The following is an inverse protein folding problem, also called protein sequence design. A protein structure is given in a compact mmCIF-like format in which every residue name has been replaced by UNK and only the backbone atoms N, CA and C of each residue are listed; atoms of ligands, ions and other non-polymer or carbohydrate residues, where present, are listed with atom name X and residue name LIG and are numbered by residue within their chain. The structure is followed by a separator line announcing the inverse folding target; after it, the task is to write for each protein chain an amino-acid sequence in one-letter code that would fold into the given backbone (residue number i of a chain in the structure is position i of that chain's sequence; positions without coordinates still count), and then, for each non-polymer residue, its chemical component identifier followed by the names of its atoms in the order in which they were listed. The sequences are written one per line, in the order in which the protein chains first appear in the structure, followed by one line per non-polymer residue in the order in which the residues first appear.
data_IF_486437045163
#
_entry.id   IF_486437045163
#
_cell.length_a   1.000
_cell.length_b   1.000
_cell.length_c   1.000
_cell.angle_alpha   90.00
_cell.angle_beta   90.00
_cell.angle_gamma   90.00
#
_symmetry.space_group_name_H-M   'P 1'
#
loop_
_entity.id
_entity.type
_entity.pdbx_description
1 polymer ?
#
# COMPACT_ATOMS: atom_id res chain seq x y z
N UNK A 1 3.57 8.63 -19.80
CA UNK A 1 2.33 9.99 -19.29
C UNK A 1 3.32 10.53 -18.60
N UNK A 2 3.70 11.88 -18.45
CA UNK A 2 4.39 12.77 -17.77
C UNK A 2 4.13 12.67 -16.54
N UNK A 3 5.19 13.12 -15.42
CA UNK A 3 4.52 12.23 -13.88
C UNK A 3 3.26 13.13 -13.38
N UNK A 4 3.24 14.20 -13.66
CA UNK A 4 1.94 15.63 -13.26
C UNK A 4 0.88 14.59 -13.43
N UNK A 5 0.90 14.16 -15.19
CA UNK A 5 -0.44 13.46 -15.41
C UNK A 5 -0.96 12.04 -14.71
N UNK A 6 0.00 11.64 -14.24
CA UNK A 6 0.38 10.79 -13.59
C UNK A 6 -0.48 10.92 -12.08
N UNK A 7 0.39 11.84 -11.48
CA UNK A 7 -0.29 12.43 -10.31
C UNK A 7 -1.88 12.88 -10.47
N UNK A 8 -2.47 13.70 -10.94
CA UNK A 8 -3.44 14.10 -11.60
C UNK A 8 -4.83 12.96 -11.58
N UNK A 9 -4.24 11.84 -12.41
CA UNK A 9 -5.27 10.65 -12.36
C UNK A 9 -5.07 10.00 -11.35
N UNK A 10 -4.48 10.03 -10.73
CA UNK A 10 -4.17 8.99 -9.38
C UNK A 10 -4.84 9.77 -8.22
N UNK A 11 -5.26 11.02 -8.26
CA UNK A 11 -5.78 12.20 -7.60
C UNK A 11 -7.22 11.65 -7.52
N UNK A 12 -7.62 11.71 -8.66
CA UNK A 12 -8.96 11.48 -9.17
C UNK A 12 -9.82 10.21 -9.16
N UNK A 13 -8.73 9.23 -9.45
CA UNK A 13 -9.16 7.85 -9.53
C UNK A 13 -9.22 7.00 -7.78
N UNK A 14 -8.38 7.68 -6.75
CA UNK A 14 -8.64 7.57 -5.63
C UNK A 14 -9.22 8.16 -4.67
N UNK A 15 -9.42 9.01 -4.98
CA UNK A 15 -10.82 10.35 -4.20
C UNK A 15 -12.13 9.13 -4.63
N UNK A 16 -12.67 8.67 -5.62
CA UNK A 16 -13.81 7.83 -5.92
C UNK A 16 -13.66 6.40 -4.58
N UNK A 17 -12.56 6.12 -3.65
CA UNK A 17 -12.46 4.98 -3.27
C UNK A 17 -13.69 5.01 -1.83
N UNK A 18 -14.02 5.80 -1.46
CA UNK A 18 -15.04 5.77 -0.86
C UNK A 18 -16.42 5.57 -1.62
N UNK A 19 -16.37 5.52 -2.55
CA UNK A 19 -17.64 5.12 -3.05
C UNK A 19 -16.93 3.42 -4.22
N UNK A 20 -16.16 2.89 -3.86
CA UNK A 20 -15.71 1.38 -4.82
C UNK A 20 -16.21 0.29 -4.76
N UNK A 21 -16.46 -0.28 -5.65
CA UNK A 21 -16.92 -1.29 -5.60
C UNK A 21 -17.24 -1.99 -4.38
N UNK A 22 -16.10 -2.84 -3.87
CA UNK A 22 -15.76 -3.00 -2.86
C UNK A 22 -16.81 -2.89 -1.26
N UNK A 23 -16.59 -1.55 -1.29
CA UNK A 23 -17.40 -0.50 -0.36
C UNK A 23 -19.03 -1.28 -0.50
N UNK A 24 -19.97 -1.00 -1.60
CA UNK A 24 -20.81 -1.61 -1.88
C UNK A 24 -21.57 -2.54 -1.84
N UNK A 25 -20.26 -3.38 -2.70
CA UNK A 25 -20.25 -5.09 -2.08
C UNK A 25 -20.57 -5.82 -1.08
N UNK A 26 -19.94 -5.21 0.12
CA UNK A 26 -20.19 -5.15 1.28
C UNK A 26 -20.97 -4.41 2.34
N UNK A 27 -21.52 -3.64 1.84
CA UNK A 27 -23.25 -2.72 1.91
C UNK A 27 -22.46 -1.59 2.92
N UNK A 28 -21.26 -0.66 2.76
CA UNK A 28 -21.16 0.19 2.82
C UNK A 28 -21.62 1.32 2.38
N UNK A 29 -22.44 2.29 2.64
CA UNK A 29 -22.64 2.87 1.65
C UNK A 29 -22.96 4.61 2.61
N UNK A 30 -22.41 5.05 3.76
CA UNK A 30 -21.96 5.98 4.28
C UNK A 30 -20.89 6.08 5.05
N UNK A 31 -20.46 7.27 5.80
CA UNK A 31 -19.34 7.73 6.89
C UNK A 31 -19.71 6.97 7.92
N UNK A 32 -21.10 6.30 8.99
CA UNK A 32 -21.17 6.41 10.05
C UNK A 32 -20.52 5.31 10.45
N UNK A 33 -20.75 5.47 11.90
CA UNK A 33 -19.54 4.56 12.69
C UNK A 33 -19.90 3.06 12.53
N UNK A 34 -21.26 2.93 12.16
CA UNK A 34 -21.28 1.35 11.92
C UNK A 34 -21.23 0.91 10.31
N UNK A 35 -21.09 1.90 9.29
CA UNK A 35 -20.57 1.45 7.95
C UNK A 35 -19.05 1.29 8.31
N UNK A 36 -18.44 2.09 8.54
CA UNK A 36 -16.81 2.26 8.75
C UNK A 36 -16.69 0.99 9.50
N UNK A 37 -17.10 0.62 10.64
CA UNK A 37 -17.05 -0.03 11.50
C UNK A 37 -17.03 -1.98 10.52
N UNK A 38 -17.99 -1.68 10.09
CA UNK A 38 -18.28 -3.10 8.60
C UNK A 38 -17.39 -3.36 8.10
N UNK A 39 -16.47 -1.72 7.70
CA UNK A 39 -15.08 -1.81 6.49
C UNK A 39 -14.08 -2.38 6.98
N UNK A 40 -13.65 -1.86 8.44
CA UNK A 40 -12.45 -1.87 9.17
C UNK A 40 -12.92 -3.79 9.88
N UNK A 41 -13.66 -4.39 9.90
CA UNK A 41 -13.75 -5.65 10.38
C UNK A 41 -13.80 -6.38 9.15
N UNK A 42 -14.53 -6.42 7.72
CA UNK A 42 -13.58 -7.15 6.51
C UNK A 42 -12.57 -6.48 6.32
N UNK A 43 -11.70 -5.54 6.47
CA UNK A 43 -10.44 -5.11 5.85
C UNK A 43 -9.68 -5.70 6.93
N UNK A 44 -9.65 -6.34 8.34
CA UNK A 44 -8.97 -6.99 9.11
C UNK A 44 -8.74 -8.24 8.97
N UNK A 45 -10.49 -8.87 8.81
CA UNK A 45 -10.43 -10.25 8.49
C UNK A 45 -9.60 -10.73 6.68
N UNK A 46 -10.20 -9.91 5.71
CA UNK A 46 -9.07 -10.10 4.68
C UNK A 46 -7.69 -9.84 4.92
N UNK A 47 -6.92 -9.12 5.69
CA UNK A 47 -5.64 -8.53 5.95
C UNK A 47 -5.13 -9.21 7.30
N UNK A 48 -5.11 -10.41 8.12
CA UNK A 48 -4.92 -10.46 8.91
C UNK A 48 -3.61 -10.56 9.64
N UNK A 49 -2.75 -10.41 8.52
CA UNK A 49 -1.11 -10.37 8.68
C UNK A 49 -0.50 -9.35 9.01
N UNK A 50 -1.57 -7.63 8.82
CA UNK A 50 -0.68 -6.78 8.83
C UNK A 50 -0.36 -6.27 10.42
N UNK A 51 -0.98 -7.01 11.34
CA UNK A 51 -0.95 -6.90 12.70
C UNK A 51 0.46 -7.67 12.99
N UNK A 52 0.86 -8.28 12.02
CA UNK A 52 2.70 -8.77 12.34
C UNK A 52 3.35 -7.55 11.82
N UNK A 53 3.10 -6.81 10.84
CA UNK A 53 3.71 -5.97 10.25
C UNK A 53 4.17 -4.41 10.65
N UNK A 54 2.62 -4.00 11.12
CA UNK A 54 2.81 -2.91 11.90
C UNK A 54 2.49 -3.08 13.37
N UNK A 55 3.21 -2.59 14.40
CA UNK A 55 3.48 -2.95 15.77
C UNK A 55 2.63 -1.49 16.39
N UNK A 56 1.28 -1.85 16.15
CA UNK A 56 0.41 -0.74 16.40
C UNK A 56 0.26 -0.68 18.36
N UNK A 57 1.32 -1.47 19.06
CA UNK A 57 1.24 -1.56 20.26
C UNK A 57 2.50 -0.37 20.91
N UNK A 58 3.40 -0.06 19.78
CA UNK A 58 4.70 0.41 19.89
C UNK A 58 4.73 2.03 19.42
N UNK A 59 3.68 2.67 18.88
CA UNK A 59 3.83 3.72 18.50
C UNK A 59 3.16 4.67 19.28
N UNK A 60 2.95 4.13 20.33
CA UNK A 60 2.37 5.36 21.56
C UNK A 60 3.55 6.26 21.50
N UNK A 61 3.01 7.72 21.10
CA UNK A 61 4.21 9.20 21.35
C UNK A 61 5.24 9.23 20.15
N UNK A 62 5.26 8.14 19.29
CA UNK A 62 6.24 8.52 18.39
C UNK A 62 5.40 9.46 16.60
N UNK A 63 6.32 9.76 16.16
CA UNK A 63 5.67 10.54 14.56
C UNK A 63 5.28 9.70 14.07
N UNK A 64 4.04 9.34 13.80
CA UNK A 64 3.83 8.59 12.89
C UNK A 64 3.49 9.30 11.17
N UNK A 65 3.73 9.17 10.11
CA UNK A 65 3.19 9.37 8.81
C UNK A 65 2.64 8.31 8.06
N UNK A 66 1.25 8.16 7.88
CA UNK A 66 1.03 7.21 6.99
C UNK A 66 0.93 7.46 5.37
N UNK A 67 1.06 7.34 4.71
CA UNK A 67 1.08 7.57 3.02
C UNK A 67 -0.10 6.25 2.41
N UNK A 68 -0.71 7.03 1.79
CA UNK A 68 -2.00 6.44 1.08
C UNK A 68 -3.33 6.27 1.89
N UNK A 69 -3.91 7.00 2.24
CA UNK A 69 -5.02 6.85 3.52
C UNK A 69 -6.29 5.46 3.13
N UNK A 70 -6.90 5.58 2.19
CA UNK A 70 -7.64 4.72 1.77
C UNK A 70 -8.60 5.08 2.61
N UNK A 71 -9.46 4.02 3.00
CA UNK A 71 -10.80 3.94 3.65
C UNK A 71 -10.78 4.90 5.39
N UNK A 72 -9.13 4.83 6.10
CA UNK A 72 -8.45 5.57 7.31
C UNK A 72 -8.50 4.58 8.43
N UNK A 73 -9.33 3.12 7.76
CA UNK A 73 -8.47 1.97 8.76
C UNK A 73 -7.44 1.78 9.57
N UNK A 74 -6.33 1.97 8.95
CA UNK A 74 -4.91 1.75 9.44
C UNK A 74 -4.97 3.14 10.42
N UNK A 75 -4.87 4.64 9.35
CA UNK A 75 -4.97 5.45 10.14
C UNK A 75 -5.69 5.66 11.75
N UNK A 76 -6.86 5.04 12.02
CA UNK A 76 -7.72 5.51 13.12
C UNK A 76 -7.38 4.07 14.04
N UNK A 77 -6.36 3.31 13.85
CA UNK A 77 -5.54 2.50 14.73
C UNK A 77 -4.45 3.20 15.12
N UNK A 78 -3.44 4.00 14.00
CA UNK A 78 -2.08 4.48 14.61
C UNK A 78 -2.86 5.88 15.51
N UNK A 79 -3.41 6.44 14.73
CA UNK A 79 -4.34 7.66 15.87
C UNK A 79 -4.22 7.13 17.44
N UNK A 80 -5.16 5.91 17.57
CA UNK A 80 -5.69 5.06 18.80
C UNK A 80 -4.65 4.54 19.57
N UNK A 81 -3.62 4.42 19.22
CA UNK A 81 -2.33 3.74 19.72
C UNK A 81 -1.88 4.92 20.76
N UNK A 82 -1.75 5.99 20.37
CA UNK A 82 -1.42 7.35 20.97
C UNK A 82 -0.03 8.03 19.92
N UNK A 83 -0.57 7.37 18.92
CA UNK A 83 1.18 8.19 18.35
C UNK A 83 0.50 9.67 18.03
N UNK A 84 1.54 10.28 17.23
CA UNK A 84 1.37 11.54 16.89
C UNK A 84 1.50 11.60 15.25
N UNK A 85 0.16 11.21 14.65
CA UNK A 85 -0.20 10.89 13.35
C UNK A 85 -0.56 12.05 12.79
N UNK A 86 0.02 11.82 11.62
CA UNK A 86 -0.04 12.26 10.19
C UNK A 86 -0.43 11.53 9.16
N UNK A 87 -1.31 11.77 8.60
CA UNK A 87 -1.60 11.25 7.26
C UNK A 87 -1.33 11.96 5.89
N UNK A 88 -1.03 11.34 4.86
CA UNK A 88 -0.73 12.25 3.41
C UNK A 88 -1.40 11.02 2.35
N UNK A 89 -2.24 11.73 1.99
CA UNK A 89 -3.00 11.33 0.28
C UNK A 89 -2.76 12.43 -0.82
N UNK A 90 -2.81 12.13 -1.81
CA UNK A 90 -2.79 12.71 -2.66
C UNK A 90 -4.18 12.85 -3.28
N UNK A 91 -5.37 12.08 -2.93
CA UNK A 91 -6.51 12.37 -3.27
C UNK A 91 -7.48 13.07 -2.28
N UNK A 92 -8.42 13.94 -2.59
CA UNK A 92 -8.73 14.71 -1.36
C UNK A 92 -9.87 13.97 -0.18
N UNK A 93 -10.68 12.51 -1.35
CA UNK A 93 -11.49 12.02 -0.67
C UNK A 93 -10.78 11.03 0.79
N UNK A 94 -9.87 10.59 0.70
CA UNK A 94 -9.16 9.67 1.72
C UNK A 94 -8.86 10.70 2.73
N UNK A 95 -8.41 12.06 2.69
CA UNK A 95 -8.37 13.30 3.43
C UNK A 95 -9.24 13.32 4.26
N UNK A 96 -10.25 13.25 3.69
CA UNK A 96 -11.45 14.09 4.04
C UNK A 96 -12.25 12.76 5.00
N UNK A 97 -11.91 11.65 4.41
CA UNK A 97 -12.34 10.54 5.06
C UNK A 97 -11.91 10.41 6.63
N UNK A 98 -10.39 9.87 6.49
CA UNK A 98 -9.24 10.24 7.93
C UNK A 98 -9.72 11.33 8.69
N UNK A 99 -10.08 12.49 8.23
CA UNK A 99 -10.00 13.58 9.58
C UNK A 99 -11.50 13.70 9.83
N UNK A 100 -12.34 12.82 9.01
CA UNK A 100 -13.90 13.11 9.60
C UNK A 100 -13.82 11.28 10.90
N UNK A 101 -13.32 10.37 10.63
CA UNK A 101 -13.19 9.30 11.58
C UNK A 101 -12.33 9.83 12.64
N UNK A 102 -10.82 11.07 12.75
CA UNK A 102 -10.50 11.43 14.00
C UNK A 102 -11.34 12.26 14.47
N UNK A 103 -12.47 12.86 13.72
CA UNK A 103 -12.99 13.65 14.69
C UNK A 103 -13.83 12.86 15.63
N UNK A 104 -14.47 11.96 14.73
CA UNK A 104 -15.94 11.39 15.32
C UNK A 104 -15.93 10.18 16.32
N UNK A 105 -14.38 10.10 16.53
CA UNK A 105 -13.92 9.25 17.36
C UNK A 105 -12.83 10.21 18.61
N UNK A 106 -12.87 11.29 18.44
CA UNK A 106 -12.38 12.70 19.32
C UNK A 106 -10.89 12.08 19.42
N UNK A 107 -9.83 11.20 18.45
CA UNK A 107 -8.59 11.20 18.11
C UNK A 107 -7.72 12.11 17.60
N UNK A 108 -6.33 11.80 18.25
CA UNK A 108 -5.44 13.86 17.64
C UNK A 108 -5.08 12.81 16.65
N UNK A 109 -4.38 13.87 15.65
CA UNK A 109 -3.86 13.74 14.49
C UNK A 109 -4.43 14.50 13.17
N UNK A 110 -4.22 14.54 12.37
CA UNK A 110 -4.54 15.00 11.02
C UNK A 110 -4.11 14.21 10.02
N UNK A 111 -5.25 14.22 8.64
CA UNK A 111 -4.64 13.91 7.63
C UNK A 111 -4.52 15.53 6.44
N UNK A 112 -3.58 15.60 5.82
CA UNK A 112 -3.46 16.57 4.73
C UNK A 112 -3.21 15.89 3.11
N UNK A 113 -3.50 17.06 2.13
CA UNK A 113 -3.84 16.15 0.35
C UNK A 113 -1.97 17.01 0.51
N UNK A 114 -1.55 15.77 -0.32
CA UNK A 114 -0.14 15.63 -1.28
C UNK A 114 0.71 14.83 -1.39
N UNK A 115 1.40 14.88 -2.44
CA UNK A 115 2.14 13.98 -2.54
C UNK A 115 3.39 13.40 -1.98
N UNK A 116 3.60 12.44 -2.04
CA UNK A 116 4.90 11.93 -1.28
C UNK A 116 5.87 11.66 -2.59
N UNK A 117 6.02 12.31 -4.04
CA UNK A 117 6.83 12.44 -4.45
C UNK A 117 7.13 14.10 -4.47
N UNK A 118 6.93 14.83 -3.46
CA UNK A 118 7.17 16.37 -3.07
C UNK A 118 6.03 16.62 -1.53
N UNK A 119 6.43 15.78 -0.77
CA UNK A 119 5.61 15.77 0.52
C UNK A 119 6.29 16.96 0.93
N UNK A 120 5.05 17.92 1.75
CA UNK A 120 5.02 19.02 2.74
C UNK A 120 6.02 18.95 4.10
N UNK A 121 6.46 18.11 4.41
CA UNK A 121 7.23 18.02 5.50
C UNK A 121 8.84 18.27 5.36
N UNK A 122 9.43 18.34 6.88
CA UNK A 122 10.61 18.75 6.40
C UNK A 122 11.31 17.30 6.89
N UNK A 123 13.07 17.24 6.38
CA UNK A 123 13.68 16.09 6.76
C UNK A 123 13.83 15.84 8.08
N UNK A 124 13.83 14.65 8.12
CA UNK A 124 13.80 13.63 9.87
C UNK A 124 12.77 14.32 10.72
N UNK A 125 11.61 14.32 10.10
CA UNK A 125 10.43 14.39 10.96
C UNK A 125 9.44 13.48 11.53
N UNK A 126 9.87 12.24 11.10
CA UNK A 126 9.06 10.78 11.37
C UNK A 126 10.08 9.85 12.30
N UNK A 127 9.74 9.16 12.95
CA UNK A 127 10.15 8.09 13.78
C UNK A 127 10.00 6.71 12.72
N UNK A 128 8.17 7.18 12.28
CA UNK A 128 7.79 5.61 11.55
C UNK A 128 7.26 6.32 10.56
N UNK A 129 7.44 5.16 9.43
CA UNK A 129 6.79 5.69 7.51
C UNK A 129 5.54 4.42 7.71
N UNK A 130 4.26 4.46 7.50
CA UNK A 130 3.45 2.99 7.06
C UNK A 130 2.84 3.44 5.76
N UNK A 131 3.09 2.81 4.88
CA UNK A 131 2.99 2.76 3.16
C UNK A 131 1.95 1.34 2.46
N UNK A 132 0.81 1.52 3.30
CA UNK A 132 0.39 -0.17 2.68
C UNK A 132 -0.82 0.27 1.43
N UNK A 133 0.15 -0.25 -0.13
CA UNK A 133 -0.82 -0.32 -1.11
C UNK A 133 -0.71 0.90 -2.21
N UNK A 134 0.58 2.02 -1.69
CA UNK A 134 0.16 3.33 -2.90
C UNK A 134 1.15 3.98 -3.43
N UNK A 135 2.70 3.18 -2.67
CA UNK A 135 4.03 3.72 -3.24
C UNK A 135 4.00 3.13 -4.56
N UNK A 136 3.78 2.16 -5.29
CA UNK A 136 3.80 1.26 -6.34
C UNK A 136 2.75 1.92 -7.67
N UNK A 137 2.02 2.91 -7.03
CA UNK A 137 1.01 3.57 -7.79
C UNK A 137 1.29 5.28 -8.36
N UNK A 138 2.71 5.76 -7.68
CA UNK A 138 2.95 6.96 -7.83
C UNK A 138 3.66 7.02 -8.99
N UNK A 139 4.37 6.30 -10.36
CA UNK A 139 4.73 6.70 -11.09
C UNK A 139 6.06 6.74 -11.20
N UNK A 140 6.46 6.92 -10.23
CA UNK A 140 8.42 6.59 -9.90
C UNK A 140 8.59 5.63 -7.81
N UNK A 141 8.11 4.90 -8.23
CA UNK A 141 8.47 3.93 -6.72
C UNK A 141 9.97 4.17 -6.33
N UNK A 142 11.07 4.35 -7.07
CA UNK A 142 12.11 4.91 -6.24
C UNK A 142 12.45 6.10 -5.59
N UNK A 143 11.66 6.97 -6.34
CA UNK A 143 11.61 8.39 -5.85
C UNK A 143 11.01 8.08 -4.69
N UNK A 144 9.86 7.69 -4.65
CA UNK A 144 8.59 7.57 -3.32
C UNK A 144 9.45 7.11 -1.79
N UNK A 145 10.29 6.11 -2.06
CA UNK A 145 10.98 5.17 -1.44
C UNK A 145 11.84 6.12 -0.57
N UNK A 146 12.82 6.96 -1.69
CA UNK A 146 14.38 8.09 -1.14
C UNK A 146 13.31 9.15 -0.62
N UNK A 147 11.82 9.84 -0.82
CA UNK A 147 11.55 10.21 -0.02
C UNK A 147 10.83 10.03 1.10
N UNK A 148 10.20 8.98 1.48
CA UNK A 148 10.34 8.38 2.62
C UNK A 148 11.65 8.18 3.37
N UNK A 149 12.83 7.67 2.56
CA UNK A 149 13.98 7.92 3.69
C UNK A 149 14.15 9.19 4.48
N UNK A 150 14.54 10.18 3.60
CA UNK A 150 14.39 11.67 3.79
C UNK A 150 13.74 11.95 4.78
N UNK A 151 12.48 12.00 5.26
CA UNK A 151 11.41 11.76 6.09
C UNK A 151 11.52 11.62 6.92
N UNK A 152 12.06 10.04 7.29
CA UNK A 152 12.29 9.66 8.76
C UNK A 152 13.93 10.00 9.50
N UNK A 153 13.57 9.96 10.73
CA UNK A 153 14.90 10.06 11.62
C UNK A 153 15.56 9.47 11.89
N UNK A 154 17.21 9.73 12.00
CA UNK A 154 17.88 8.31 12.26
C UNK A 154 17.49 7.27 13.43
N UNK A 155 17.53 6.19 13.22
CA UNK A 155 16.90 4.87 13.92
C UNK A 155 15.43 4.59 13.34
N UNK A 156 14.71 5.87 12.39
CA UNK A 156 13.45 5.55 12.53
C UNK A 156 13.12 4.42 11.39
N UNK A 157 11.73 4.07 10.93
CA UNK A 157 11.56 2.86 9.94
C UNK A 157 10.58 3.35 9.01
N UNK A 158 10.48 2.47 7.57
CA UNK A 158 9.36 2.65 7.00
C UNK A 158 9.05 1.52 6.77
N UNK A 159 7.85 0.97 7.28
CA UNK A 159 6.94 -0.30 6.89
C UNK A 159 5.91 0.21 5.23
N UNK A 160 6.24 -1.17 4.65
CA UNK A 160 5.31 -0.10 3.54
C UNK A 160 4.92 -2.13 2.36
N UNK A 161 4.52 -2.13 1.99
CA UNK A 161 3.44 -2.94 0.62
C UNK A 161 3.36 -2.08 -0.51
N UNK A 162 4.16 -3.45 -1.27
CA UNK A 162 4.23 -3.26 -3.02
C UNK A 162 3.80 -4.53 -3.53
N UNK A 163 3.17 -4.43 -4.91
CA UNK A 163 3.20 -5.33 -5.46
C UNK A 163 4.29 -6.38 -6.34
N UNK A 164 3.81 -7.59 -6.00
CA UNK A 164 5.03 -8.56 -6.58
C UNK A 164 4.78 -8.68 -8.10
N UNK A 165 6.12 -8.82 -8.45
CA UNK A 165 6.40 -9.54 -9.88
C UNK A 165 6.40 -10.62 -9.92
N UNK A 166 7.01 -11.63 -9.26
CA UNK A 166 6.95 -13.17 -9.64
C UNK A 166 5.19 -13.84 -8.66
N UNK A 167 4.14 -12.63 -8.72
CA UNK A 167 3.27 -13.20 -7.67
C UNK A 167 2.78 -14.76 -8.65
N UNK A 168 1.46 -15.64 -7.81
CA UNK A 168 1.34 -16.70 -8.78
C UNK A 168 0.31 -16.14 -9.93
N UNK A 169 -0.46 -14.87 -10.05
CA UNK A 169 -1.33 -14.36 -10.61
C UNK A 169 -0.35 -13.54 -11.74
N UNK A 170 0.39 -12.92 -11.70
CA UNK A 170 1.20 -12.41 -12.91
C UNK A 170 1.76 -13.52 -13.23
N UNK A 171 1.56 -14.62 -12.81
CA UNK A 171 2.69 -16.10 -13.73
C UNK A 171 1.21 -17.17 -14.84
N UNK A 172 0.09 -16.11 -14.12
CA UNK A 172 -1.14 -17.42 -14.56
C UNK A 172 -1.32 -16.21 -15.63
N UNK A 173 -1.38 -14.89 -15.24
CA UNK A 173 -2.37 -13.69 -16.85
C UNK A 173 -1.27 -12.92 -17.44
N UNK A 174 0.10 -13.08 -17.13
CA UNK A 174 0.76 -12.54 -18.39
C UNK A 174 2.55 -13.28 -17.98
N UNK A 175 2.62 -14.56 -18.95
CA UNK A 175 3.58 -15.59 -18.09
C UNK A 175 4.42 -14.80 -19.06
N UNK A 176 4.86 -14.59 -20.42
CA UNK A 176 5.81 -14.39 -20.96
C UNK A 176 6.44 -13.31 -20.32
N UNK A 177 5.13 -12.08 -19.76
CA UNK A 177 6.30 -10.86 -19.38
C UNK A 177 6.76 -11.29 -18.31
N UNK A 178 6.13 -12.36 -17.34
CA UNK A 178 6.66 -12.61 -15.57
C UNK A 178 8.69 -13.01 -16.55
N UNK A 179 7.87 -13.93 -17.42
CA UNK A 179 9.60 -14.50 -17.32
C UNK A 179 10.08 -13.72 -18.00
N UNK A 180 10.16 -13.18 -18.86
CA UNK A 180 11.09 -11.50 -19.35
C UNK A 180 11.61 -10.90 -18.19
N UNK A 181 10.86 -10.42 -17.92
CA UNK A 181 11.11 -9.40 -16.54
C UNK A 181 12.21 -10.61 -15.87
N UNK A 182 12.13 -11.52 -14.95
CA UNK A 182 12.67 -12.81 -14.66
C UNK A 182 14.11 -12.67 -15.45
N UNK A 183 14.50 -12.96 -16.91
CA UNK A 183 15.77 -12.63 -17.62
C UNK A 183 16.21 -11.44 -17.56
N UNK A 184 15.47 -10.43 -17.42
CA UNK A 184 15.87 -9.13 -17.41
C UNK A 184 16.57 -9.08 -16.33
N UNK A 185 16.56 -9.85 -15.24
CA UNK A 185 16.58 -9.10 -13.41
C UNK A 185 18.36 -10.05 -13.33
N UNK A 186 18.04 -11.03 -13.97
CA UNK A 186 19.28 -12.48 -13.95
C UNK A 186 20.23 -11.56 -15.07
N UNK A 187 20.30 -11.60 -16.25
CA UNK A 187 21.21 -10.33 -16.90
C UNK A 187 21.50 -8.80 -16.38
N UNK A 188 21.14 -8.81 -14.95
CA UNK A 188 21.51 -7.29 -14.25
C UNK A 188 20.45 -5.87 -14.99
N UNK A 189 19.56 -6.21 -15.54
CA UNK A 189 18.90 -5.34 -16.09
C UNK A 189 17.51 -5.13 -14.86
N UNK A 190 17.87 -4.06 -13.66
CA UNK A 190 17.13 -4.26 -13.07
C UNK A 190 16.07 -3.06 -13.32
N UNK A 191 14.73 -3.40 -12.86
CA UNK A 191 13.84 -2.81 -13.79
C UNK A 191 12.55 -2.96 -12.50
N UNK A 192 12.11 -1.88 -12.40
CA UNK A 192 10.29 -1.84 -12.16
C UNK A 192 9.74 -2.15 -13.11
N UNK A 193 8.26 -3.17 -13.15
CA UNK A 193 7.58 -3.16 -14.54
C UNK A 193 6.46 -1.92 -14.22
N UNK A 194 6.78 -1.38 -14.58
CA UNK A 194 5.94 0.47 -14.60
C UNK A 194 4.90 0.59 -15.69
N UNK A 195 4.86 -0.50 -16.75
CA UNK A 195 3.93 -0.32 -18.20
C UNK A 195 3.59 -1.23 -18.23
N UNK A 196 2.08 -1.57 -17.56
CA UNK A 196 1.66 -2.50 -17.82
C UNK A 196 -0.17 -2.04 -18.84
N UNK A 197 -0.21 -2.67 -19.30
CA UNK A 197 -1.50 -2.57 -19.99
C UNK A 197 -2.51 -2.48 -19.03
N UNK A 198 -3.70 -1.54 -19.34
CA UNK A 198 -4.73 -1.65 -18.63
C UNK A 198 -5.38 -3.09 -17.88
N UNK A 199 -5.70 -3.84 -18.59
CA UNK A 199 -6.01 -5.38 -18.23
C UNK A 199 -5.26 -6.37 -17.22
N UNK A 200 -3.72 -5.44 -17.27
CA UNK A 200 -2.91 -6.43 -15.89
C UNK A 200 -3.17 -5.17 -14.56
N UNK A 201 -3.16 -4.47 -15.14
CA UNK A 201 -3.89 -3.23 -14.21
C UNK A 201 -5.20 -3.84 -12.79
N UNK A 202 -6.15 -3.79 -13.91
CA UNK A 202 -8.02 -4.17 -13.60
C UNK A 202 -7.23 -5.48 -13.14
N UNK A 203 -6.75 -5.79 -12.80
CA UNK A 203 -6.96 -7.78 -12.49
C UNK A 203 -6.17 -6.97 -11.01
N UNK A 204 -5.62 -5.53 -10.45
CA UNK A 204 -5.40 -5.70 -8.89
C UNK A 204 -6.67 -4.82 -8.44
N UNK A 205 -6.59 -3.56 -9.61
CA UNK A 205 -7.53 -2.34 -8.92
C UNK A 205 -8.14 -1.99 -10.15
N UNK A 206 -9.71 -1.67 -9.65
CA UNK A 206 -10.69 -0.88 -10.46
C UNK A 206 -11.33 0.00 -9.61
N UNK A 207 -12.09 0.80 -10.27
CA UNK A 207 -12.47 1.87 -9.90
C UNK A 207 -13.91 1.73 -9.75
N UNK A 208 -15.42 2.26 -9.19
CA UNK A 208 -16.60 1.80 -9.31
C UNK A 208 -17.09 1.73 -10.76
N UNK A 209 -16.60 2.32 -11.90
CA UNK A 209 -16.35 2.70 -13.16
C UNK A 209 -16.03 1.05 -13.83
N UNK A 210 -15.02 0.53 -13.07
CA UNK A 210 -14.19 -0.54 -13.77
C UNK A 210 -13.17 -0.56 -14.41
N UNK A 211 -13.05 0.78 -14.86
CA UNK A 211 -11.90 1.09 -15.09
C UNK A 211 -10.61 1.17 -13.96
N UNK A 212 -9.46 0.56 -14.64
CA UNK A 212 -8.07 0.33 -13.91
C UNK A 212 -7.31 1.42 -13.35
N UNK A 213 -6.63 1.59 -12.05
CA UNK A 213 -5.47 2.17 -12.04
C UNK A 213 -4.95 2.97 -12.82
N UNK A 214 -4.75 4.31 -12.42
CA UNK A 214 -3.84 5.09 -13.48
C UNK A 214 -2.63 4.33 -13.89
N UNK A 215 -1.83 3.97 -12.85
CA UNK A 215 -0.51 3.29 -12.89
C UNK A 215 -0.08 2.59 -11.49
N UNK A 216 0.27 1.44 -11.93
CA UNK A 216 0.75 0.13 -11.12
C UNK A 216 2.43 -0.30 -11.29
N UNK A 217 3.32 -0.26 -10.57
CA UNK A 217 4.29 -1.24 -10.54
C UNK A 217 3.94 -2.58 -9.62
N UNK A 218 4.79 -3.14 -10.37
CA UNK A 218 5.33 -4.58 -9.79
C UNK A 218 7.15 -4.68 -9.71
N UNK A 219 7.31 -5.13 -8.79
CA UNK A 219 9.01 -5.03 -8.24
C UNK A 219 9.17 -6.63 -7.39
N UNK A 220 10.10 -7.11 -7.72
CA UNK A 220 10.55 -8.26 -7.12
C UNK A 220 11.53 -7.94 -5.66
N UNK A 221 11.56 -8.86 -5.42
CA UNK A 221 12.42 -8.61 -3.41
C UNK A 221 13.82 -8.34 -3.60
N UNK A 222 14.44 -8.76 -4.93
CA UNK A 222 16.04 -8.24 -5.27
C UNK A 222 15.50 -7.29 -6.01
N UNK A 223 15.11 -6.82 -6.76
CA UNK A 223 14.92 -5.02 -7.09
C UNK A 223 14.65 -4.41 -6.25
N UNK A 224 14.04 -4.66 -5.00
CA UNK A 224 12.68 -3.70 -3.80
C UNK A 224 14.37 -3.51 -3.09
N UNK A 225 15.27 -4.65 -2.87
CA UNK A 225 16.21 -4.26 -2.10
C UNK A 225 17.58 -3.22 -2.39
N UNK A 226 17.66 -3.25 -3.63
CA UNK A 226 18.31 -1.68 -4.43
C UNK A 226 17.67 -0.84 -4.60
N UNK A 227 16.56 -0.71 -4.63
CA UNK A 227 15.98 1.19 -4.23
C UNK A 227 15.85 1.21 -2.43
N UNK A 228 16.03 0.11 -1.56
CA UNK A 228 16.41 0.31 -0.09
C UNK A 228 17.68 0.18 -0.14
N UNK A 229 18.50 0.43 -0.69
CA UNK A 229 19.71 0.36 -0.26
C UNK A 229 21.16 1.51 0.88
N UNK A 230 19.85 2.78 0.74
CA UNK A 230 20.37 3.75 1.72
C UNK A 230 19.72 2.87 3.62
N UNK A 231 18.96 2.55 3.11
CA UNK A 231 18.94 1.52 4.56
C UNK A 231 19.44 0.63 4.91
N UNK A 232 19.72 0.73 6.44
CA UNK A 232 20.73 0.46 7.10
C UNK A 232 20.29 -1.33 7.26
N UNK A 233 18.74 -1.59 7.52
CA UNK A 233 18.34 -2.77 7.13
C UNK A 233 17.35 -3.31 6.10
N UNK A 234 16.44 -4.19 5.56
CA UNK A 234 15.79 -4.46 4.83
C UNK A 234 15.36 -5.94 4.60
N UNK A 235 13.99 -6.17 4.92
CA UNK A 235 13.55 -7.24 5.76
C UNK A 235 11.58 -7.73 4.65
N UNK A 236 12.06 -8.13 3.70
CA UNK A 236 11.10 -8.41 2.75
C UNK A 236 10.17 -9.66 3.22
N UNK A 237 9.08 -9.18 2.70
CA UNK A 237 8.19 -10.56 3.29
C UNK A 237 7.17 -10.59 2.06
N UNK A 238 6.47 -11.46 1.68
CA UNK A 238 5.38 -12.38 0.99
C UNK A 238 3.95 -12.70 1.65
N UNK A 239 2.62 -11.65 1.09
CA UNK A 239 1.90 -11.80 2.07
C UNK A 239 0.72 -11.93 0.89
N UNK A 240 -0.59 -12.48 1.25
CA UNK A 240 -1.66 -12.25 0.47
C UNK A 240 -2.00 -13.56 -0.18
N UNK A 241 -3.35 -14.18 -0.30
CA UNK A 241 -2.90 -15.07 -1.90
C UNK A 241 -4.52 -15.14 -1.92
N UNK A 242 -5.73 -15.13 -2.98
CA UNK A 242 -6.67 -15.24 -3.40
C UNK A 242 -7.24 -16.89 -3.33
N UNK A 243 -8.52 -17.09 -3.43
CA UNK A 243 -9.05 -18.47 -4.19
C UNK A 243 -9.01 -18.55 -5.33
N UNK A 244 -9.01 -17.91 -6.10
CA UNK A 244 -9.12 -17.63 -7.14
C UNK A 244 -8.25 -18.52 -8.00
N UNK A 245 -8.11 -19.30 -9.27
CA UNK A 245 -7.67 -20.18 -10.07
C UNK A 245 -6.26 -19.84 -10.07
N UNK A 246 -5.10 -20.98 -9.61
CA UNK A 246 -5.39 -22.72 -9.47
C UNK A 246 -6.16 -22.90 -8.14
N UNK A 247 -6.50 -21.83 -7.14
CA UNK A 247 -6.01 -22.37 -5.79
C UNK A 247 -7.93 -22.31 -5.27
N UNK A 248 -9.06 -22.77 -5.85
CA UNK A 248 -10.86 -22.06 -6.15
C UNK A 248 -10.94 -23.28 -5.04
N UNK A 249 -10.27 -24.08 -4.91
CA UNK A 249 -10.59 -25.48 -4.10
C UNK A 249 -10.52 -25.29 -2.98
N UNK A 250 -9.49 -23.83 -2.34
CA UNK A 250 -9.41 -24.20 -0.82
C UNK A 250 -10.01 -22.61 -0.39
N UNK A 251 -10.58 -22.42 0.53
CA UNK A 251 -10.66 -20.98 1.49
C UNK A 251 -10.01 -20.15 1.35
N UNK A 252 -9.91 -18.61 1.41
CA UNK A 252 -8.31 -17.77 1.15
C UNK A 252 -7.62 -18.23 3.02
N UNK A 253 -8.87 -18.06 3.68
CA UNK A 253 -8.60 -18.23 5.14
C UNK A 253 -7.33 -19.93 5.20
N UNK A 254 -7.88 -20.74 4.47
CA UNK A 254 -6.50 -21.62 4.81
C UNK A 254 -5.64 -22.17 3.79
N UNK A 255 -5.68 -21.12 2.86
CA UNK A 255 -4.22 -20.64 1.96
C UNK A 255 -3.38 -19.85 2.87
N UNK A 256 -4.26 -18.76 3.34
CA UNK A 256 -3.69 -18.14 3.87
C UNK A 256 -2.26 -18.68 5.91
N UNK A 257 -2.83 -20.20 5.87
CA UNK A 257 -2.05 -20.83 7.08
C UNK A 257 -1.21 -21.63 6.28
N UNK A 258 -1.17 -21.51 4.51
CA UNK A 258 0.14 -22.27 3.67
C UNK A 258 1.09 -21.74 3.48
N UNK A 259 2.03 -22.30 3.25
CA UNK A 259 3.71 -21.48 2.69
C UNK A 259 3.52 -21.01 1.30
N UNK A 260 2.23 -21.04 0.45
CA UNK A 260 2.06 -20.46 -0.73
C UNK A 260 1.76 -18.66 -0.80
N UNK A 261 1.75 -18.48 0.13
CA UNK A 261 1.84 -16.75 0.10
C UNK A 261 3.43 -15.98 0.35
N UNK A 262 4.01 -17.02 1.03
CA UNK A 262 5.24 -16.66 1.41
C UNK A 262 6.24 -16.98 0.17
N UNK A 263 5.74 -18.01 -0.77
CA UNK A 263 6.49 -18.16 -1.87
C UNK A 263 6.37 -17.76 -3.09
N UNK A 264 4.89 -16.75 -3.25
CA UNK A 264 4.44 -16.58 -4.65
C UNK A 264 2.89 -15.86 -4.15
N UNK A 265 2.85 -15.03 -3.43
CA UNK A 265 2.20 -14.27 -2.67
C UNK A 265 1.92 -13.12 -3.55
N UNK A 266 1.03 -12.17 -3.51
CA UNK A 266 -0.03 -11.17 -4.25
C UNK A 266 0.95 -9.69 -3.85
N UNK A 267 1.61 -9.80 -2.59
CA UNK A 267 2.03 -8.55 -2.06
C UNK A 267 3.38 -8.49 -1.50
N UNK A 268 4.07 -7.68 -1.74
CA UNK A 268 5.64 -7.67 -0.85
C UNK A 268 5.64 -6.51 -0.23
N UNK A 269 5.33 -6.64 1.12
CA UNK A 269 5.45 -6.29 2.40
C UNK A 269 7.21 -6.57 2.76
N UNK A 270 7.43 -4.59 3.33
CA UNK A 270 8.89 -4.74 3.34
C UNK A 270 9.09 -3.79 4.58
N UNK A 271 9.80 -4.00 5.50
CA UNK A 271 10.61 -3.30 6.92
C UNK A 271 11.60 -2.82 6.64
N UNK A 272 11.87 -1.07 6.52
CA UNK A 272 13.40 -0.96 6.09
C UNK A 272 14.13 -0.08 7.17
N UNK A 273 14.92 0.11 7.98
CA UNK A 273 15.22 0.88 9.33
C UNK A 273 16.38 2.17 8.84
N UNK A 274 16.46 2.97 8.72
CA UNK A 274 17.36 4.03 8.90
C UNK A 274 18.33 3.91 9.86
N UNK A 275 19.30 4.31 9.35
CA UNK A 275 21.11 4.02 10.18
C UNK A 275 20.42 5.22 11.14
#
# INVERSE_FOLDING_TARGET
MKQNEISQKNSEFWSELCGSQLAKAIGVTDSSPASLRKFDDWYFEFYPYLFDHIPFSDLKGMNVLEVGLGYGTVSQLIAASGANYTGLDIAEGPVAMVNHRLEQQALSGVAVQGSILSPPFEAETFDKIIAIGCLHHTGDLAEAISRCYRLLRPGGSLIFMVYYSYSYRRWLQAPKKTLRYLMDEIQGKRSVIGVAESKDRAAYDTNSSGESAPHTDWISKKSLSVLCQEFSTFQPTLENIDSTPPFQRWTRSQLLKTRIPSLMGLDLYATATKS
#
